data_IF_622696345657
#
_entry.id   IF_622696345657
#
_cell.length_a   1.000
_cell.length_b   1.000
_cell.length_c   1.000
_cell.angle_alpha   90.00
_cell.angle_beta   90.00
_cell.angle_gamma   90.00
#
_symmetry.space_group_name_H-M   'P 1'
#
loop_
_entity.id
_entity.type
_entity.pdbx_description
1 polymer ?
#
# COMPACT_ATOMS: atom_id res chain seq x y z
N UNK A 1 -50.00 -27.69 6.53
CA UNK A 1 -49.81 -26.53 5.38
C UNK A 1 -50.60 -25.78 5.69
N UNK A 2 -50.91 -24.47 6.69
CA UNK A 2 -51.76 -23.92 6.09
C UNK A 2 -51.75 -22.69 4.97
N UNK A 3 -52.64 -22.80 4.51
CA UNK A 3 -51.96 -21.55 2.98
C UNK A 3 -53.48 -20.12 3.75
N UNK A 4 -52.67 -19.22 4.22
CA UNK A 4 -53.52 -17.88 4.96
C UNK A 4 -53.78 -17.55 3.82
N UNK A 5 -55.44 -17.37 3.42
CA UNK A 5 -55.80 -16.53 2.78
C UNK A 5 -56.58 -15.20 3.58
N UNK A 6 -56.28 -14.00 3.45
CA UNK A 6 -56.73 -12.66 4.01
C UNK A 6 -57.78 -12.43 3.45
N UNK A 7 -59.06 -12.28 4.29
CA UNK A 7 -60.46 -12.05 3.21
C UNK A 7 -60.40 -10.48 3.27
N UNK A 8 -59.85 -9.69 3.49
CA UNK A 8 -59.83 -8.62 3.91
C UNK A 8 -59.21 -7.23 2.64
N UNK A 9 -60.35 -7.20 1.73
CA UNK A 9 -59.78 -6.42 0.60
C UNK A 9 -59.98 -6.77 -0.97
N UNK A 10 -61.32 -7.11 -1.31
CA UNK A 10 -62.11 -7.30 -2.43
C UNK A 10 -61.81 -6.28 -3.17
N UNK A 11 -60.92 -5.67 -3.95
CA UNK A 11 -61.48 -4.16 -4.69
C UNK A 11 -59.52 -3.85 -5.69
N UNK A 12 -58.75 -4.95 -5.50
CA UNK A 12 -57.41 -4.85 -6.11
C UNK A 12 -57.18 -6.26 -6.84
N UNK A 13 -56.96 -6.81 -7.92
CA UNK A 13 -56.85 -7.88 -9.20
C UNK A 13 -55.23 -8.50 -8.41
N UNK A 14 -54.88 -7.69 -7.36
CA UNK A 14 -53.54 -8.26 -7.70
C UNK A 14 -52.47 -8.56 -5.80
N UNK A 15 -53.18 -9.30 -5.18
CA UNK A 15 -52.92 -9.58 -3.86
C UNK A 15 -52.18 -10.78 -4.09
N UNK A 16 -50.73 -10.65 -3.22
CA UNK A 16 -49.79 -12.38 -3.60
C UNK A 16 -50.37 -13.08 -2.99
N UNK A 17 -50.62 -14.88 -3.27
CA UNK A 17 -50.47 -15.86 -2.35
C UNK A 17 -49.20 -15.65 -1.97
N UNK A 18 -49.20 -16.35 -0.76
CA UNK A 18 -47.97 -15.89 0.10
C UNK A 18 -48.02 -17.23 0.82
N UNK A 19 -47.05 -18.28 0.79
CA UNK A 19 -46.45 -19.72 1.06
C UNK A 19 -45.05 -19.10 2.15
N UNK A 20 -45.63 -19.76 3.40
CA UNK A 20 -44.96 -19.72 4.88
C UNK A 20 -43.22 -20.36 4.24
N UNK A 21 -42.77 -20.00 4.70
CA UNK A 21 -41.09 -20.67 4.71
C UNK A 21 -40.30 -20.29 6.03
N UNK A 22 -40.85 -19.36 6.93
CA UNK A 22 -39.79 -19.56 7.95
C UNK A 22 -40.76 -18.42 8.72
N UNK A 23 -40.53 -18.14 10.50
CA UNK A 23 -41.29 -17.16 11.00
C UNK A 23 -40.45 -15.43 10.30
N UNK A 24 -41.83 -15.26 10.13
CA UNK A 24 -41.33 -13.69 9.58
C UNK A 24 -41.08 -13.42 7.86
N UNK A 25 -40.99 -15.07 7.04
CA UNK A 25 -40.31 -15.21 5.58
C UNK A 25 -41.00 -15.62 4.99
N UNK A 26 -41.58 -15.35 3.72
CA UNK A 26 -42.96 -15.90 3.06
C UNK A 26 -42.16 -16.15 1.44
N UNK A 27 -42.63 -16.99 0.62
CA UNK A 27 -42.54 -17.00 -0.86
C UNK A 27 -44.35 -16.66 -1.06
N UNK A 28 -44.26 -15.86 -2.06
CA UNK A 28 -45.42 -15.65 -3.01
C UNK A 28 -45.73 -14.97 -4.15
N UNK A 29 -46.47 -15.54 -4.83
CA UNK A 29 -46.54 -14.81 -6.22
C UNK A 29 -47.74 -13.97 -6.20
N UNK A 30 -48.15 -13.10 -7.46
CA UNK A 30 -49.36 -12.79 -7.68
C UNK A 30 -50.10 -13.44 -8.29
N UNK A 31 -51.34 -13.17 -8.03
CA UNK A 31 -52.43 -14.16 -8.00
C UNK A 31 -53.39 -13.37 -9.14
N UNK A 32 -54.18 -14.01 -9.82
CA UNK A 32 -55.45 -13.10 -10.77
C UNK A 32 -56.34 -14.33 -11.29
N UNK A 33 -57.37 -13.93 -11.10
CA UNK A 33 -59.01 -14.44 -11.21
C UNK A 33 -58.71 -15.13 -12.95
N UNK A 34 -58.81 -16.56 -13.41
CA UNK A 34 -58.73 -16.75 -14.60
C UNK A 34 -60.55 -16.25 -14.68
N UNK A 35 -60.79 -15.40 -15.75
CA UNK A 35 -61.84 -15.06 -16.53
C UNK A 35 -62.91 -16.13 -16.81
N UNK A 36 -62.15 -17.48 -17.14
CA UNK A 36 -63.45 -18.63 -17.99
C UNK A 36 -63.65 -19.35 -16.34
N UNK A 37 -62.94 -19.88 -15.48
CA UNK A 37 -62.85 -20.69 -14.28
C UNK A 37 -63.38 -20.20 -13.54
N UNK A 38 -63.34 -18.90 -12.73
CA UNK A 38 -63.11 -18.48 -11.83
C UNK A 38 -62.08 -18.29 -10.25
N UNK A 39 -61.69 -19.69 -11.10
CA UNK A 39 -60.07 -19.85 -9.92
C UNK A 39 -59.31 -19.01 -10.07
N UNK A 40 -58.38 -18.76 -8.67
CA UNK A 40 -57.39 -17.73 -8.57
C UNK A 40 -55.99 -18.68 -8.94
N UNK A 41 -55.26 -17.83 -10.16
CA UNK A 41 -54.26 -18.07 -10.50
C UNK A 41 -53.06 -17.79 -10.45
N UNK A 42 -51.96 -18.05 -9.84
CA UNK A 42 -50.68 -17.01 -9.92
C UNK A 42 -49.91 -17.25 -10.93
N UNK A 43 -49.51 -16.25 -11.18
CA UNK A 43 -49.42 -14.77 -12.37
C UNK A 43 -47.55 -14.63 -11.89
N UNK A 44 -46.81 -14.81 -12.81
CA UNK A 44 -45.48 -14.23 -12.75
C UNK A 44 -44.25 -15.00 -12.27
N UNK A 45 -43.72 -14.41 -11.55
CA UNK A 45 -42.66 -15.16 -10.69
C UNK A 45 -42.45 -15.14 -9.28
N UNK A 46 -41.98 -16.21 -8.64
CA UNK A 46 -42.15 -15.68 -7.12
C UNK A 46 -41.58 -14.62 -6.27
N UNK A 47 -41.89 -14.48 -5.55
CA UNK A 47 -41.46 -13.20 -4.75
C UNK A 47 -40.88 -13.67 -3.37
N UNK A 48 -39.78 -13.60 -2.80
CA UNK A 48 -39.11 -13.62 -1.29
C UNK A 48 -39.86 -11.91 -0.74
N UNK A 49 -40.84 -12.39 0.31
CA UNK A 49 -41.45 -11.58 1.74
C UNK A 49 -40.70 -11.90 2.78
N UNK A 50 -40.20 -10.64 3.74
CA UNK A 50 -39.85 -10.79 4.63
C UNK A 50 -39.33 -9.43 5.32
N UNK A 51 -39.69 -9.60 6.61
CA UNK A 51 -39.23 -8.20 7.63
C UNK A 51 -38.19 -8.06 7.91
N UNK A 52 -37.69 -7.13 8.10
CA UNK A 52 -36.54 -6.97 8.59
C UNK A 52 -36.22 -5.57 9.06
N UNK A 53 -35.74 -5.57 10.88
CA UNK A 53 -35.18 -4.47 10.95
C UNK A 53 -36.59 -3.49 11.18
N UNK A 54 -38.26 -4.30 11.23
CA UNK A 54 -39.01 -3.31 11.18
C UNK A 54 -39.94 -2.74 9.65
N UNK A 55 -39.30 -2.68 8.78
CA UNK A 55 -39.04 -2.44 7.19
C UNK A 55 -40.02 -3.71 6.77
N UNK A 56 -40.70 -3.82 5.74
CA UNK A 56 -41.19 -4.54 4.70
C UNK A 56 -40.33 -4.96 3.19
N UNK A 57 -39.53 -6.25 3.32
CA UNK A 57 -38.56 -6.49 1.94
C UNK A 57 -39.46 -7.36 1.26
N UNK A 58 -39.50 -6.88 -0.27
CA UNK A 58 -39.74 -7.70 -1.01
C UNK A 58 -38.61 -8.35 -2.63
N UNK A 59 -38.33 -9.20 -2.86
CA UNK A 59 -37.78 -9.18 -3.77
C UNK A 59 -38.08 -10.62 -4.74
N UNK A 60 -37.99 -10.08 -6.03
CA UNK A 60 -38.14 -11.24 -7.15
C UNK A 60 -37.16 -12.16 -7.25
N UNK A 61 -37.47 -13.59 -7.33
CA UNK A 61 -36.99 -14.57 -7.34
C UNK A 61 -36.66 -15.30 -8.86
N UNK A 62 -37.15 -14.44 -9.66
CA UNK A 62 -37.22 -14.54 -11.03
C UNK A 62 -37.31 -16.01 -11.62
N UNK A 63 -38.17 -16.91 -10.74
CA UNK A 63 -38.64 -18.46 -11.21
C UNK A 63 -39.91 -18.53 -10.92
N UNK A 64 -40.68 -19.57 -11.51
CA UNK A 64 -42.10 -19.75 -11.93
C UNK A 64 -42.34 -21.11 -10.90
N UNK A 65 -41.26 -21.72 -10.64
CA UNK A 65 -41.38 -23.15 -10.12
C UNK A 65 -41.10 -22.59 -8.62
N UNK A 66 -41.97 -23.15 -7.56
CA UNK A 66 -42.22 -23.25 -6.36
C UNK A 66 -41.06 -23.78 -5.02
N UNK A 67 -40.39 -24.98 -6.23
CA UNK A 67 -38.96 -25.97 -5.87
C UNK A 67 -37.96 -25.30 -5.37
N UNK A 68 -37.77 -24.65 -6.69
CA UNK A 68 -36.80 -23.47 -7.17
C UNK A 68 -36.30 -22.39 -6.47
N UNK A 69 -37.81 -21.59 -5.65
CA UNK A 69 -38.17 -20.35 -5.24
C UNK A 69 -37.38 -20.72 -3.82
N UNK A 70 -37.90 -22.18 -3.60
CA UNK A 70 -37.43 -22.51 -2.01
C UNK A 70 -36.53 -22.85 -1.67
N UNK A 71 -35.57 -23.11 -2.48
CA UNK A 71 -34.08 -23.76 -2.76
C UNK A 71 -33.65 -22.43 -2.78
N UNK A 72 -33.19 -21.14 -3.80
CA UNK A 72 -33.20 -20.11 -3.40
C UNK A 72 -33.24 -19.36 -2.18
N UNK A 73 -34.05 -19.83 -1.80
CA UNK A 73 -34.50 -18.57 -0.07
C UNK A 73 -33.85 -19.09 0.63
N UNK A 74 -33.42 -20.72 0.73
CA UNK A 74 -32.48 -21.62 1.49
C UNK A 74 -31.42 -21.02 1.66
N UNK A 75 -30.89 -21.46 0.20
CA UNK A 75 -29.64 -20.45 0.55
C UNK A 75 -28.69 -19.40 0.42
N UNK A 76 -30.26 -18.53 0.45
CA UNK A 76 -30.07 -17.01 0.72
C UNK A 76 -30.25 -16.67 2.20
N UNK A 77 -30.96 -17.60 2.80
CA UNK A 77 -30.97 -17.55 4.66
C UNK A 77 -29.49 -17.92 5.33
N UNK A 78 -29.09 -18.78 4.45
CA UNK A 78 -27.63 -19.87 4.96
C UNK A 78 -26.66 -18.76 4.98
N UNK A 79 -26.78 -17.75 3.60
CA UNK A 79 -25.75 -17.23 3.27
C UNK A 79 -25.91 -15.52 4.06
N UNK A 80 -27.00 -15.29 4.12
CA UNK A 80 -27.30 -14.16 5.09
C UNK A 80 -27.29 -14.07 6.70
N UNK A 81 -27.23 -15.37 7.52
CA UNK A 81 -27.10 -15.91 8.62
C UNK A 81 -25.66 -15.47 9.16
N UNK A 82 -24.98 -15.05 8.42
CA UNK A 82 -23.34 -14.91 8.78
C UNK A 82 -23.30 -13.16 8.54
N UNK A 83 -24.11 -12.63 8.41
CA UNK A 83 -24.29 -10.98 7.60
C UNK A 83 -24.87 -10.07 8.83
N UNK A 84 -24.71 -8.47 9.12
CA UNK A 84 -25.12 -7.60 9.74
C UNK A 84 -25.97 -7.36 8.93
N UNK A 85 -27.07 -7.49 8.83
CA UNK A 85 -28.39 -6.92 8.29
C UNK A 85 -28.45 -5.41 8.40
N UNK A 86 -27.85 -5.13 9.50
CA UNK A 86 -28.21 -3.51 9.54
C UNK A 86 -26.91 -2.57 8.67
N UNK A 87 -26.26 -3.48 8.29
CA UNK A 87 -24.95 -2.92 7.37
C UNK A 87 -25.25 -3.05 5.99
N UNK A 88 -26.54 -3.47 5.16
CA UNK A 88 -26.61 -3.95 3.91
C UNK A 88 -26.74 -2.80 3.33
N UNK A 89 -27.06 -1.44 3.75
CA UNK A 89 -27.33 0.22 3.12
C UNK A 89 -25.74 0.69 3.16
N UNK A 90 -24.78 -0.65 3.67
CA UNK A 90 -23.53 1.02 3.76
C UNK A 90 -23.31 1.10 2.32
N UNK A 91 -22.61 2.18 2.42
CA UNK A 91 -22.30 2.91 1.37
C UNK A 91 -20.84 2.95 1.12
N UNK A 92 -19.75 2.77 -0.55
CA UNK A 92 -18.52 2.61 -0.33
C UNK A 92 -17.93 4.14 0.03
N UNK A 93 -18.66 5.30 0.45
CA UNK A 93 -18.05 6.50 1.02
C UNK A 93 -18.01 5.76 2.69
N UNK A 94 -18.85 5.38 3.46
CA UNK A 94 -18.74 5.29 4.65
C UNK A 94 -17.60 4.01 5.01
N UNK A 95 -18.14 2.80 4.14
CA UNK A 95 -16.50 2.30 4.45
C UNK A 95 -14.94 2.94 4.26
N UNK A 96 -15.14 3.92 3.35
CA UNK A 96 -14.36 3.71 2.80
C UNK A 96 -13.55 4.80 3.92
N UNK A 97 -14.51 6.06 4.64
CA UNK A 97 -14.28 6.74 5.81
C UNK A 97 -13.80 5.73 7.09
N UNK A 98 -14.22 4.63 7.21
CA UNK A 98 -14.00 3.54 8.34
C UNK A 98 -12.31 3.42 7.95
N UNK A 99 -12.31 2.75 6.94
CA UNK A 99 -11.11 2.43 6.59
C UNK A 99 -9.72 3.70 6.84
N UNK A 100 -10.58 4.77 6.91
CA UNK A 100 -9.42 5.97 6.78
C UNK A 100 -8.94 6.03 7.98
N UNK A 101 -10.11 6.10 9.04
CA UNK A 101 -9.85 6.35 10.10
C UNK A 101 -9.40 4.99 11.08
N UNK A 102 -9.06 3.81 10.56
CA UNK A 102 -7.82 2.51 10.99
C UNK A 102 -6.74 2.58 10.56
N UNK A 103 -6.70 4.05 9.84
CA UNK A 103 -4.93 4.30 9.40
C UNK A 103 -4.89 5.58 10.08
N UNK A 104 -5.50 6.41 10.85
CA UNK A 104 -4.56 7.11 11.89
C UNK A 104 -3.09 7.14 12.25
N UNK A 105 -2.68 5.93 12.96
CA UNK A 105 -0.99 6.17 13.41
C UNK A 105 -0.35 5.59 11.97
N UNK A 106 -0.76 5.59 10.68
CA UNK A 106 0.39 4.56 9.73
C UNK A 106 1.65 6.47 9.12
N UNK A 107 2.49 5.91 8.63
CA UNK A 107 3.03 6.89 8.09
C UNK A 107 2.58 8.20 7.65
N UNK A 108 2.99 8.96 7.45
CA UNK A 108 2.11 10.29 6.52
C UNK A 108 1.81 10.15 5.33
N UNK A 109 3.29 9.81 4.62
CA UNK A 109 3.42 9.12 3.20
C UNK A 109 2.25 8.07 2.46
N UNK A 110 2.45 6.98 3.70
CA UNK A 110 1.34 6.08 3.65
C UNK A 110 -0.12 6.48 4.05
N UNK A 111 -0.52 7.03 4.87
CA UNK A 111 -1.65 7.49 4.78
C UNK A 111 -2.16 8.29 3.76
N UNK A 112 -1.42 9.65 3.16
CA UNK A 112 -1.78 10.28 1.77
C UNK A 112 -2.24 9.50 1.08
N UNK A 113 -1.10 8.30 0.69
CA UNK A 113 -1.16 7.73 -0.43
C UNK A 113 -2.82 6.35 -0.69
N UNK A 114 -3.09 6.37 0.99
CA UNK A 114 -4.31 5.58 0.95
C UNK A 114 -5.48 6.19 0.68
N UNK A 115 -5.32 7.83 1.23
CA UNK A 115 -6.89 8.96 1.26
C UNK A 115 -6.66 9.10 -0.73
N UNK A 116 -5.63 9.09 -1.47
CA UNK A 116 -5.69 8.88 -2.45
C UNK A 116 -6.29 8.08 -3.53
N UNK A 117 -5.74 6.98 -3.20
CA UNK A 117 -7.09 5.29 -3.67
C UNK A 117 -8.09 5.26 -2.99
N UNK A 118 -8.85 6.16 -2.25
CA UNK A 118 -9.80 5.92 -1.54
C UNK A 118 -11.01 7.19 -2.14
N UNK A 119 -9.99 8.53 -2.70
CA UNK A 119 -10.83 9.48 -3.45
C UNK A 119 -11.20 9.21 -4.91
N UNK A 120 -10.27 8.06 -5.45
CA UNK A 120 -10.11 7.75 -6.79
C UNK A 120 -11.19 6.58 -7.15
N UNK A 121 -11.61 5.75 -6.10
CA UNK A 121 -12.23 5.03 -5.91
C UNK A 121 -13.99 5.32 -5.73
N UNK A 122 -13.71 6.48 -4.82
CA UNK A 122 -15.58 7.26 -4.79
C UNK A 122 -15.23 8.11 -5.62
N UNK A 123 -14.23 8.79 -7.08
CA UNK A 123 -14.88 9.26 -7.67
C UNK A 123 -15.20 8.41 -9.18
N UNK A 124 -14.94 6.68 -8.99
CA UNK A 124 -15.10 6.29 -9.83
C UNK A 124 -16.70 5.24 -9.41
N UNK A 125 -16.85 4.90 -8.69
CA UNK A 125 -18.04 4.16 -8.10
C UNK A 125 -19.31 5.23 -7.85
N UNK A 126 -18.73 6.29 -7.60
CA UNK A 126 -19.74 7.35 -6.83
C UNK A 126 -20.01 7.00 -5.08
N UNK A 127 -19.73 8.06 -4.10
CA UNK A 127 -19.58 7.88 -2.94
C UNK A 127 -20.64 6.95 -2.40
N UNK A 128 -21.94 7.37 -2.97
CA UNK A 128 -23.12 6.17 -2.53
C UNK A 128 -23.90 5.03 -2.90
N UNK A 129 -22.77 4.27 -3.80
CA UNK A 129 -22.90 3.28 -4.09
C UNK A 129 -23.01 2.24 -2.99
N UNK A 130 -23.59 1.55 -3.01
CA UNK A 130 -23.58 0.47 -2.31
C UNK A 130 -22.63 -0.88 -2.20
N UNK A 131 -21.79 -0.94 -1.19
CA UNK A 131 -20.64 -2.03 -1.29
C UNK A 131 -21.24 -3.73 -1.88
N UNK A 132 -22.29 -3.85 -1.58
CA UNK A 132 -23.05 -5.03 -2.17
C UNK A 132 -22.91 -5.32 -3.63
N UNK A 133 -22.92 -4.27 -4.21
CA UNK A 133 -23.50 -4.12 -5.26
C UNK A 133 -22.05 -3.44 -6.15
N UNK A 134 -21.20 -3.74 -5.98
CA UNK A 134 -19.98 -3.90 -6.34
C UNK A 134 -19.17 -5.00 -6.92
N UNK A 135 -19.47 -5.97 -7.76
CA UNK A 135 -18.44 -6.96 -8.80
C UNK A 135 -17.41 -6.96 -8.69
N UNK A 136 -16.92 -8.31 -8.33
CA UNK A 136 -15.24 -8.08 -8.66
C UNK A 136 -14.99 -8.04 -10.06
N UNK A 137 -16.20 -7.93 -11.54
CA UNK A 137 -15.38 -7.54 -12.47
C UNK A 137 -15.47 -6.06 -12.22
N UNK A 138 -16.16 -5.23 -11.47
CA UNK A 138 -16.32 -3.74 -11.53
C UNK A 138 -14.86 -2.92 -10.82
N UNK A 139 -14.58 -4.01 -9.78
CA UNK A 139 -13.36 -3.51 -8.73
C UNK A 139 -11.98 -3.90 -10.15
N UNK A 140 -12.11 -5.00 -10.80
CA UNK A 140 -11.05 -5.40 -11.33
C UNK A 140 -11.06 -4.40 -12.49
N UNK A 141 -12.21 -3.92 -13.40
CA UNK A 141 -11.82 -2.37 -13.96
C UNK A 141 -11.19 -1.60 -14.09
N UNK A 142 -11.89 -0.84 -12.67
CA UNK A 142 -11.20 -0.08 -11.97
C UNK A 142 -9.75 0.06 -11.95
N UNK A 143 -8.93 -1.38 -11.19
CA UNK A 143 -7.93 -1.40 -11.41
C UNK A 143 -6.92 -1.17 -12.10
N UNK A 144 -7.46 -2.29 -13.57
CA UNK A 144 -6.68 -1.95 -14.94
C UNK A 144 -6.92 -0.47 -15.37
N UNK A 145 -7.96 0.60 -14.86
CA UNK A 145 -8.39 1.52 -15.40
C UNK A 145 -7.33 2.79 -15.41
N UNK A 146 -6.48 2.12 -14.35
CA UNK A 146 -5.65 3.40 -13.47
C UNK A 146 -4.94 4.24 -14.35
N UNK A 147 -4.98 5.84 -14.09
CA UNK A 147 -3.50 5.84 -14.78
C UNK A 147 -2.81 6.99 -14.21
N UNK A 148 -1.89 7.22 -14.28
CA UNK A 148 -0.82 8.12 -13.75
C UNK A 148 -1.52 9.69 -13.94
N UNK A 149 -1.48 10.87 -13.21
CA UNK A 149 -1.77 11.66 -12.49
C UNK A 149 -1.00 12.44 -12.54
N UNK A 150 -1.37 13.79 -13.14
CA UNK A 150 0.49 15.18 -12.52
C UNK A 150 -0.67 15.39 -11.77
N UNK A 151 0.47 16.81 -10.95
CA UNK A 151 -0.21 17.60 -9.54
C UNK A 151 -1.29 18.44 -9.53
N UNK A 152 -1.61 18.53 -11.27
CA UNK A 152 -3.12 19.37 -11.46
C UNK A 152 -4.08 18.26 -11.74
N UNK A 153 -3.66 16.85 -11.31
CA UNK A 153 -4.93 15.73 -11.72
C UNK A 153 -5.23 15.47 -12.94
N UNK A 154 -4.34 15.70 -14.33
CA UNK A 154 -4.53 15.48 -15.55
C UNK A 154 -3.71 14.36 -15.92
N UNK A 155 -4.04 13.54 -17.01
CA UNK A 155 -3.44 12.40 -17.39
C UNK A 155 -2.14 12.36 -17.45
N UNK A 156 -1.34 11.73 -17.05
CA UNK A 156 0.09 11.71 -17.98
C UNK A 156 0.55 10.88 -18.92
N UNK A 157 1.51 10.63 -19.59
CA UNK A 157 1.19 9.52 -20.85
C UNK A 157 1.69 8.17 -19.91
N UNK A 158 2.82 8.17 -19.33
CA UNK A 158 3.44 7.55 -18.07
C UNK A 158 2.08 6.29 -17.57
N UNK A 159 2.63 5.19 -17.81
CA UNK A 159 2.27 4.23 -17.01
C UNK A 159 2.36 4.17 -14.98
N UNK A 160 1.20 3.99 -14.60
CA UNK A 160 1.73 3.22 -13.43
C UNK A 160 2.52 1.96 -13.23
N UNK A 161 3.33 2.60 -12.33
CA UNK A 161 4.37 1.42 -12.16
C UNK A 161 3.94 0.02 -11.46
N UNK A 162 4.13 -1.41 -11.95
CA UNK A 162 3.45 -2.57 -11.35
C UNK A 162 3.44 -2.38 -9.33
N UNK A 163 4.42 -2.37 -9.02
CA UNK A 163 4.45 -2.13 -7.48
C UNK A 163 3.33 -0.92 -7.05
N UNK A 164 3.56 -0.14 -7.42
CA UNK A 164 2.14 0.92 -7.61
C UNK A 164 0.38 0.11 -7.38
N UNK A 165 0.37 -0.64 -8.64
CA UNK A 165 -0.58 -0.96 -8.67
C UNK A 165 -1.17 -2.26 -7.22
N UNK A 166 0.34 -3.15 -7.38
CA UNK A 166 -0.14 -3.59 -6.36
C UNK A 166 0.00 -3.32 -4.70
N UNK A 167 0.15 -2.21 -4.50
CA UNK A 167 -0.02 -1.37 -3.10
C UNK A 167 -1.17 -1.09 -3.31
N UNK A 168 -1.85 -0.68 -4.54
CA UNK A 168 -3.72 -0.08 -5.25
C UNK A 168 -4.33 -1.72 -4.76
N UNK A 169 -4.16 -2.45 -5.25
CA UNK A 169 -4.63 -3.62 -5.08
C UNK A 169 -4.53 -4.16 -3.06
N UNK A 170 -3.52 -3.95 -2.83
CA UNK A 170 -3.56 -4.10 -1.28
C UNK A 170 -4.56 -3.63 -0.25
N UNK A 171 -4.37 -2.17 -1.02
CA UNK A 171 -5.19 -1.27 -0.10
C UNK A 171 -6.91 -1.59 -0.46
N UNK A 172 -7.01 -1.79 -1.51
CA UNK A 172 -8.58 -2.35 -2.26
C UNK A 172 -9.35 -3.63 -0.69
N UNK A 173 -8.07 -4.43 -0.59
CA UNK A 173 -8.33 -5.46 -0.44
C UNK A 173 -8.40 -5.33 1.53
N UNK A 174 -7.49 -4.58 1.95
CA UNK A 174 -7.82 -3.46 3.27
C UNK A 174 -9.62 -3.40 3.35
N UNK A 175 -9.70 -2.42 2.40
CA UNK A 175 -10.73 -1.65 2.26
C UNK A 175 -12.00 -2.38 2.51
N UNK A 176 -12.24 -3.66 1.82
CA UNK A 176 -13.20 -4.47 1.35
C UNK A 176 -13.13 -5.59 2.42
N UNK A 177 -11.63 -5.89 3.12
CA UNK A 177 -11.55 -7.05 4.30
C UNK A 177 -12.15 -6.29 5.66
N UNK A 178 -11.99 -5.02 5.58
CA UNK A 178 -13.62 -4.60 6.57
C UNK A 178 -14.92 -4.81 6.64
N UNK A 179 -15.07 -4.50 5.39
CA UNK A 179 -16.93 -4.67 5.20
C UNK A 179 -16.92 -6.49 5.04
N UNK A 180 -15.96 -6.98 5.26
CA UNK A 180 -16.03 -8.85 5.73
C UNK A 180 -16.21 -8.99 7.14
N UNK A 181 -15.33 -7.84 7.97
CA UNK A 181 -14.91 -8.47 9.44
C UNK A 181 -16.82 -7.48 10.09
N UNK A 182 -16.87 -6.49 9.33
CA UNK A 182 -18.32 -5.86 9.50
C UNK A 182 -19.64 -6.48 8.92
N UNK A 183 -19.29 -7.94 8.81
CA UNK A 183 -20.29 -8.51 8.46
C UNK A 183 -20.95 -8.13 7.54
N UNK A 184 -20.84 -6.87 6.10
CA UNK A 184 -21.60 -6.13 5.86
C UNK A 184 -21.57 -6.95 4.45
N UNK A 185 -20.64 -7.97 4.07
CA UNK A 185 -20.41 -8.34 2.70
C UNK A 185 -19.98 -9.90 3.41
N UNK A 186 -20.43 -11.23 2.81
CA UNK A 186 -19.70 -12.54 2.98
C UNK A 186 -18.06 -12.31 2.77
N UNK A 187 -17.08 -13.08 2.96
CA UNK A 187 -16.44 -13.28 2.47
C UNK A 187 -15.86 -13.86 0.88
N UNK A 188 -16.91 -14.61 0.82
CA UNK A 188 -17.08 -15.22 -1.08
C UNK A 188 -17.96 -14.02 -1.71
N UNK A 189 -18.20 -13.21 -0.89
CA UNK A 189 -18.81 -11.76 -2.24
C UNK A 189 -17.74 -10.63 -1.91
N UNK A 190 -16.53 -11.04 -1.10
CA UNK A 190 -15.41 -9.52 -1.51
C UNK A 190 -14.94 -9.45 -2.85
N UNK A 191 -14.99 -8.30 -3.44
CA UNK A 191 -14.74 -8.31 -4.96
C UNK A 191 -13.42 -8.27 -5.20
N UNK A 192 -12.50 -7.73 -3.85
CA UNK A 192 -10.73 -7.77 -3.99
C UNK A 192 -10.22 -8.59 -4.00
N UNK A 193 -10.91 -10.04 -3.94
CA UNK A 193 -10.49 -11.58 -4.13
C UNK A 193 -9.74 -11.70 -5.21
N UNK A 194 -10.92 -11.55 -6.35
CA UNK A 194 -10.74 -11.28 -7.74
C UNK A 194 -9.46 -10.95 -8.68
N UNK A 195 -9.06 -9.56 -7.34
CA UNK A 195 -7.66 -8.88 -8.02
C UNK A 195 -6.17 -9.64 -7.73
N UNK A 196 -5.93 -9.89 -8.95
CA UNK A 196 -4.50 -10.52 -9.06
C UNK A 196 -2.76 -9.17 -9.00
N UNK A 197 -1.92 -9.78 -8.42
CA UNK A 197 -0.90 -8.94 -8.52
C UNK A 197 -0.25 -9.10 -10.07
N UNK A 198 -0.05 -8.02 -10.30
CA UNK A 198 1.30 -7.46 -11.60
C UNK A 198 2.54 -7.97 -11.02
N UNK A 199 2.65 -9.04 -12.12
CA UNK A 199 4.49 -9.19 -12.06
C UNK A 199 5.42 -7.96 -11.95
N UNK A 200 6.16 -7.33 -10.73
CA UNK A 200 7.04 -6.60 -11.15
C UNK A 200 8.40 -6.96 -11.69
N UNK A 201 9.01 -6.27 -12.70
CA UNK A 201 10.11 -6.69 -13.07
C UNK A 201 11.49 -6.62 -12.43
N UNK A 202 12.18 -7.34 -12.34
CA UNK A 202 13.39 -6.88 -11.68
C UNK A 202 14.44 -5.92 -12.33
N UNK A 203 14.29 -4.28 -11.51
CA UNK A 203 15.25 -3.00 -11.59
C UNK A 203 16.18 -3.40 -11.54
N UNK A 204 17.24 -3.49 -12.05
CA UNK A 204 18.99 -3.51 -12.34
C UNK A 204 19.03 -2.09 -11.85
N UNK A 205 19.40 -1.88 -10.10
CA UNK A 205 19.60 -0.74 -9.75
C UNK A 205 21.36 -0.86 -9.93
N UNK A 206 21.72 0.38 -10.32
CA UNK A 206 22.99 0.81 -10.60
C UNK A 206 23.15 1.76 -9.58
N UNK A 207 24.81 1.43 -8.97
CA UNK A 207 25.40 1.56 -7.47
C UNK A 207 26.63 2.48 -8.50
N UNK A 208 27.06 3.74 -7.83
CA UNK A 208 27.96 4.60 -8.10
C UNK A 208 29.69 3.65 -7.23
N UNK A 209 30.47 2.81 -8.37
CA UNK A 209 31.73 2.51 -7.61
C UNK A 209 32.06 3.62 -6.32
N UNK A 210 32.77 2.90 -5.41
CA UNK A 210 33.68 4.49 -4.33
C UNK A 210 34.49 5.29 -4.89
N UNK A 211 34.54 4.78 -6.01
CA UNK A 211 35.61 5.87 -7.02
C UNK A 211 34.80 7.58 -7.58
N UNK A 212 33.76 6.92 -8.12
CA UNK A 212 32.76 7.78 -8.98
C UNK A 212 31.90 8.57 -7.74
N UNK A 213 31.66 7.73 -6.54
CA UNK A 213 30.85 8.49 -5.17
C UNK A 213 32.23 9.61 -4.86
N UNK A 214 33.27 9.47 -4.45
CA UNK A 214 33.83 10.45 -4.61
C UNK A 214 34.11 11.59 -5.52
N UNK A 215 34.12 11.27 -6.59
CA UNK A 215 34.28 12.60 -8.12
C UNK A 215 32.42 12.95 -7.87
N UNK A 216 31.57 12.38 -7.62
CA UNK A 216 30.26 13.08 -7.19
C UNK A 216 30.44 13.83 -6.64
N UNK A 217 30.93 13.30 -5.03
CA UNK A 217 31.14 14.48 -4.17
C UNK A 217 31.47 16.10 -4.58
N UNK A 218 32.98 15.52 -5.20
CA UNK A 218 33.55 16.89 -5.68
C UNK A 218 33.06 17.54 -6.14
N UNK A 219 32.71 17.23 -7.01
CA UNK A 219 31.66 17.95 -8.12
C UNK A 219 30.17 18.07 -7.84
N UNK A 220 29.73 18.36 -6.48
CA UNK A 220 28.42 19.01 -5.49
C UNK A 220 29.62 19.96 -5.35
N UNK A 221 30.68 19.90 -4.96
CA UNK A 221 31.28 21.23 -4.03
C UNK A 221 31.72 22.36 -5.20
N UNK A 222 32.07 21.48 -5.80
CA UNK A 222 32.56 22.59 -7.27
C UNK A 222 31.44 23.23 -8.00
N UNK A 223 29.96 22.82 -7.88
CA UNK A 223 28.91 23.54 -8.32
C UNK A 223 29.09 25.37 -8.83
N UNK A 224 29.65 25.64 -9.81
CA UNK A 224 29.66 27.12 -9.94
C UNK A 224 28.58 27.94 -10.07
N UNK A 225 27.24 27.51 -10.00
CA UNK A 225 26.06 28.67 -10.01
C UNK A 225 25.48 28.45 -8.14
N UNK A 226 25.93 27.42 -7.52
CA UNK A 226 25.42 27.71 -6.12
C UNK A 226 26.67 27.56 -5.07
N UNK A 227 27.47 28.30 -5.17
CA UNK A 227 28.34 28.07 -4.19
C UNK A 227 28.26 28.08 -3.28
N UNK A 228 27.08 28.67 -2.61
CA UNK A 228 27.09 29.11 -0.83
C UNK A 228 25.95 27.79 -0.14
N UNK A 229 25.60 27.06 -1.63
CA UNK A 229 24.87 25.40 -0.84
C UNK A 229 25.51 24.22 -1.55
N UNK A 230 26.67 24.69 -2.49
CA UNK A 230 27.50 23.43 -2.88
C UNK A 230 27.79 22.32 -1.83
N UNK A 231 28.93 23.19 -0.82
CA UNK A 231 29.58 22.75 -0.04
C UNK A 231 28.77 21.85 1.25
N UNK A 232 27.46 22.64 1.44
CA UNK A 232 26.70 22.33 2.35
C UNK A 232 25.82 20.72 1.71
N UNK A 233 25.63 20.76 0.50
CA UNK A 233 25.24 19.54 -0.25
C UNK A 233 26.08 18.78 -0.53
N UNK A 234 27.50 18.93 -0.54
CA UNK A 234 28.92 18.16 -0.95
C UNK A 234 28.66 17.39 0.89
N UNK A 235 28.88 18.13 1.63
CA UNK A 235 28.69 17.31 2.86
C UNK A 235 27.69 16.59 3.48
N UNK A 236 26.44 16.88 2.90
CA UNK A 236 25.21 15.91 3.15
C UNK A 236 25.36 14.65 2.41
N UNK A 237 25.59 14.81 1.42
CA UNK A 237 26.10 13.74 0.29
C UNK A 237 27.28 13.06 1.02
N UNK A 238 28.44 13.33 1.07
CA UNK A 238 29.16 12.69 1.62
C UNK A 238 29.12 12.00 3.32
N UNK A 239 28.21 12.38 3.94
CA UNK A 239 27.90 11.99 5.14
C UNK A 239 26.87 10.59 4.69
N UNK A 240 26.18 10.94 3.80
CA UNK A 240 25.17 9.88 3.40
C UNK A 240 26.02 8.86 3.04
N UNK A 241 26.96 8.96 2.22
CA UNK A 241 27.29 8.18 1.15
C UNK A 241 28.78 7.42 2.57
N UNK A 242 29.38 7.82 3.33
CA UNK A 242 30.00 7.24 3.94
C UNK A 242 29.42 6.14 5.08
N UNK A 243 28.35 7.14 6.02
CA UNK A 243 27.50 6.15 6.86
C UNK A 243 26.57 5.28 6.11
N UNK A 244 26.43 5.12 4.67
CA UNK A 244 25.33 4.25 4.84
C UNK A 244 23.91 4.72 5.11
N UNK A 245 23.50 5.90 5.72
CA UNK A 245 21.94 6.13 6.03
C UNK A 245 21.25 6.68 4.93
N UNK A 246 19.82 6.63 5.50
CA UNK A 246 19.05 6.87 4.29
C UNK A 246 18.52 8.24 4.64
N UNK A 247 18.21 8.86 3.97
CA UNK A 247 18.24 10.76 3.87
C UNK A 247 17.32 11.05 5.08
N UNK A 248 15.88 10.57 5.60
CA UNK A 248 15.41 10.70 6.64
C UNK A 248 16.26 11.03 8.04
N UNK A 249 17.12 9.30 8.36
CA UNK A 249 18.27 9.47 9.35
C UNK A 249 19.13 10.49 9.47
N UNK A 250 20.28 10.57 7.78
CA UNK A 250 20.73 11.89 7.70
C UNK A 250 20.22 13.24 8.32
N UNK A 251 19.04 13.33 8.17
CA UNK A 251 18.53 14.86 8.53
C UNK A 251 17.72 14.83 9.34
N UNK A 252 18.00 13.78 10.40
CA UNK A 252 17.07 13.91 11.97
C UNK A 252 18.89 14.04 12.97
N UNK A 253 20.00 13.63 12.22
CA UNK A 253 21.09 13.81 13.60
C UNK A 253 21.41 14.38 13.60
N UNK A 254 21.91 14.82 14.64
CA UNK A 254 22.39 15.98 15.73
C UNK A 254 23.91 15.32 16.23
N UNK A 255 24.85 16.45 16.52
CA UNK A 255 26.05 16.36 17.23
C UNK A 255 25.77 15.76 18.53
N UNK A 256 24.75 15.73 19.51
CA UNK A 256 24.16 15.08 20.56
C UNK A 256 23.82 13.77 20.31
N UNK A 257 23.74 12.98 18.52
CA UNK A 257 23.91 12.14 19.22
C UNK A 257 25.68 11.21 18.57
N UNK A 258 26.11 11.94 18.37
CA UNK A 258 27.39 11.52 18.21
C UNK A 258 28.92 11.34 19.38
N UNK A 259 28.84 10.19 19.54
CA UNK A 259 29.87 9.52 20.44
C UNK A 259 31.40 9.19 19.72
N UNK A 260 31.92 10.58 19.43
CA UNK A 260 33.31 9.83 19.02
C UNK A 260 34.53 9.46 19.95
N UNK A 261 34.39 9.78 21.56
CA UNK A 261 35.42 8.76 22.37
C UNK A 261 34.54 7.32 22.39
N UNK A 262 33.64 6.86 22.02
CA UNK A 262 32.81 5.75 22.42
C UNK A 262 32.70 5.16 20.70
N UNK A 263 33.23 5.82 19.54
CA UNK A 263 33.04 5.65 18.27
C UNK A 263 31.54 5.12 17.68
N UNK A 264 30.44 5.54 18.18
CA UNK A 264 29.38 5.73 18.00
C UNK A 264 28.29 6.63 17.68
N UNK A 265 27.40 6.16 16.77
CA UNK A 265 26.01 7.49 16.28
C UNK A 265 24.99 6.78 16.99
N UNK A 266 24.06 7.25 18.12
CA UNK A 266 22.69 6.99 18.39
C UNK A 266 21.68 7.30 16.75
N UNK A 267 21.64 6.28 16.33
CA UNK A 267 20.63 6.63 15.16
C UNK A 267 19.30 6.73 15.35
N UNK A 268 18.08 6.95 14.90
CA UNK A 268 17.06 6.90 15.38
C UNK A 268 16.22 6.16 13.89
N UNK A 269 16.03 5.20 13.45
CA UNK A 269 15.39 4.58 12.50
C UNK A 269 13.99 4.98 11.93
N UNK A 270 13.95 5.48 11.20
CA UNK A 270 12.85 6.73 11.16
C UNK A 270 11.48 5.73 10.65
N UNK A 271 11.33 4.53 10.13
CA UNK A 271 9.94 3.59 9.88
C UNK A 271 9.85 3.04 10.98
N UNK A 272 10.59 2.80 12.10
CA UNK A 272 9.97 1.57 13.15
C UNK A 272 10.24 2.62 14.81
N UNK A 273 10.72 3.78 14.17
CA UNK A 273 11.21 4.88 15.73
C UNK A 273 12.15 4.21 16.30
N UNK A 274 12.54 3.26 16.26
CA UNK A 274 13.74 2.19 17.16
C UNK A 274 14.86 3.22 17.54
N UNK A 275 15.91 3.62 18.07
CA UNK A 275 17.26 3.69 18.34
C UNK A 275 18.03 2.50 18.29
N UNK A 276 18.92 2.98 17.71
CA UNK A 276 20.16 1.54 17.58
C UNK A 276 21.48 2.19 16.97
N UNK A 277 22.49 1.59 18.10
CA UNK A 277 24.24 1.91 17.96
C UNK A 277 24.58 1.70 16.37
N UNK A 278 24.84 2.75 15.70
CA UNK A 278 25.70 2.67 14.90
C UNK A 278 27.35 3.00 14.97
N UNK A 279 27.84 2.07 14.09
CA UNK A 279 29.32 2.09 14.77
C UNK A 279 30.23 3.08 13.77
N UNK A 280 30.99 3.78 14.43
CA UNK A 280 31.86 4.97 13.30
C UNK A 280 32.75 3.64 12.80
N UNK A 281 33.01 4.20 11.19
CA UNK A 281 33.89 3.15 10.65
C UNK A 281 35.17 4.21 10.30
N UNK A 282 36.06 3.67 9.66
CA UNK A 282 37.48 4.41 9.35
C UNK A 282 36.95 5.46 8.38
N UNK A 283 35.83 4.98 7.35
CA UNK A 283 35.42 5.64 6.20
C UNK A 283 34.37 7.48 6.58
N UNK A 284 34.24 7.03 8.17
CA UNK A 284 33.47 8.02 8.49
C UNK A 284 33.86 8.97 9.81
N UNK A 285 35.08 8.35 10.44
CA UNK A 285 35.34 9.22 11.49
C UNK A 285 36.15 10.17 11.24
N UNK A 286 37.05 10.46 9.80
CA UNK A 286 37.59 11.43 9.98
C UNK A 286 36.59 12.53 9.29
N UNK A 287 35.51 12.26 8.83
CA UNK A 287 34.63 12.87 8.08
C UNK A 287 34.00 14.13 9.13
N UNK A 288 33.41 13.32 10.37
CA UNK A 288 33.15 14.03 11.64
C UNK A 288 33.70 14.72 11.93
N UNK A 289 35.28 14.56 12.69
CA UNK A 289 36.24 15.05 12.92
C UNK A 289 36.41 16.47 11.95
N UNK A 290 36.68 16.26 10.98
CA UNK A 290 36.52 17.28 10.08
C UNK A 290 35.35 18.21 9.91
N UNK A 291 33.93 17.95 9.66
CA UNK A 291 32.83 19.15 10.25
C UNK A 291 32.95 19.11 11.83
N UNK A 292 33.23 18.58 12.65
CA UNK A 292 33.61 19.38 14.16
C UNK A 292 34.21 20.70 14.58
N UNK A 293 35.63 20.23 13.44
CA UNK A 293 36.40 21.42 13.44
C UNK A 293 36.25 22.41 12.41
N UNK A 294 35.39 23.14 11.71
CA UNK A 294 34.55 23.93 11.11
C UNK A 294 33.90 24.51 11.84
N UNK A 295 32.84 23.72 12.62
CA UNK A 295 32.21 24.35 13.75
C UNK A 295 32.44 23.99 15.21
N UNK A 296 33.15 24.52 15.54
CA UNK A 296 33.60 23.89 17.02
C UNK A 296 32.32 24.39 18.40
N UNK A 297 31.90 25.44 17.78
CA UNK A 297 30.59 26.23 18.75
C UNK A 297 29.35 25.33 18.80
N UNK A 298 29.44 23.84 17.59
CA UNK A 298 28.39 23.31 17.43
C UNK A 298 27.81 22.82 18.68
N UNK A 299 26.80 22.97 18.93
CA UNK A 299 25.59 22.18 20.34
C UNK A 299 25.22 21.21 19.76
N UNK A 300 24.75 20.49 21.18
CA UNK A 300 24.40 19.00 20.87
C UNK A 300 23.24 19.33 20.09
N UNK A 301 22.52 20.18 19.85
CA UNK A 301 20.77 20.40 19.00
C UNK A 301 21.63 20.36 17.73
N UNK A 302 22.56 21.10 17.40
CA UNK A 302 23.09 21.26 16.59
C UNK A 302 23.08 20.43 15.34
N UNK A 303 22.14 20.37 13.63
CA UNK A 303 22.54 19.64 12.71
C UNK A 303 24.33 18.73 12.31
N UNK A 304 24.33 17.82 12.35
CA UNK A 304 25.71 17.02 11.68
C UNK A 304 25.99 17.66 10.44
N UNK A 305 25.21 18.01 9.39
CA UNK A 305 24.99 18.55 8.47
C UNK A 305 23.58 18.82 7.76
N UNK A 306 23.53 20.27 7.14
CA UNK A 306 22.25 20.64 6.97
C UNK A 306 21.29 20.22 6.24
N UNK A 307 20.15 19.52 6.94
CA UNK A 307 18.89 18.91 6.53
C UNK A 307 18.77 19.53 5.27
N UNK A 308 18.29 18.66 4.14
CA UNK A 308 17.70 18.85 2.96
C UNK A 308 17.92 17.48 2.10
N UNK A 309 17.20 17.87 0.54
CA UNK A 309 17.26 16.41 -0.26
C UNK A 309 17.91 16.60 -1.35
N UNK A 310 18.77 15.70 -1.15
CA UNK A 310 20.27 15.98 -2.36
C UNK A 310 20.16 15.95 -4.02
N UNK A 311 18.67 15.35 -4.13
CA UNK A 311 18.27 14.56 -5.57
C UNK A 311 19.01 15.82 -6.38
N UNK A 312 18.63 16.99 -6.66
CA UNK A 312 18.58 18.42 -7.47
C UNK A 312 20.54 18.15 -7.45
N UNK A 313 21.01 18.23 -6.66
CA UNK A 313 22.66 18.44 -6.48
C UNK A 313 23.18 17.08 -6.99
N UNK A 314 22.65 16.04 -7.10
CA UNK A 314 23.25 14.67 -7.15
C UNK A 314 22.89 14.03 -8.37
N UNK A 315 21.82 14.62 -9.14
CA UNK A 315 21.42 14.72 -10.62
C UNK A 315 22.00 15.68 -11.26
N UNK A 316 22.76 17.16 -10.62
CA UNK A 316 23.45 17.73 -11.22
C UNK A 316 24.79 17.24 -11.74
N UNK A 317 25.43 16.73 -10.64
CA UNK A 317 27.01 16.23 -10.86
C UNK A 317 26.98 15.18 -11.54
N UNK A 318 25.88 14.09 -11.36
CA UNK A 318 25.93 12.93 -12.12
C UNK A 318 25.89 13.34 -14.08
N UNK A 319 24.97 14.90 -14.33
CA UNK A 319 24.82 14.87 -15.30
C UNK A 319 26.41 15.27 -16.01
N UNK A 320 26.81 16.32 -14.90
CA UNK A 320 28.29 16.89 -14.86
C UNK A 320 29.68 15.83 -15.92
N UNK A 321 29.17 14.75 -14.44
CA UNK A 321 30.28 13.47 -14.93
C UNK A 321 29.76 12.41 -15.44
N UNK A 322 28.86 13.13 -16.70
CA UNK A 322 28.17 11.69 -17.67
C UNK A 322 28.36 10.62 -16.89
N UNK A 323 27.54 10.15 -15.55
CA UNK A 323 27.56 9.54 -14.77
C UNK A 323 25.81 9.01 -14.63
N UNK A 324 25.20 7.51 -14.55
CA UNK A 324 23.85 7.52 -14.57
C UNK A 324 23.13 8.34 -13.66
N UNK A 325 22.19 8.77 -13.54
CA UNK A 325 20.64 9.39 -12.53
C UNK A 325 20.87 8.61 -11.50
N UNK A 326 21.73 8.88 -10.86
CA UNK A 326 21.84 8.10 -9.32
C UNK A 326 20.74 8.57 -8.37
N UNK A 327 19.45 7.61 -7.59
CA UNK A 327 19.36 8.53 -6.75
C UNK A 327 19.64 8.41 -5.41
N UNK A 328 19.32 9.29 -4.06
CA UNK A 328 19.64 9.25 -2.87
C UNK A 328 19.71 8.09 -2.32
N UNK A 329 18.99 6.85 -2.73
CA UNK A 329 19.20 5.71 -2.11
C UNK A 329 20.35 4.87 -2.59
N UNK A 330 20.75 5.14 -3.67
CA UNK A 330 22.06 4.63 -3.99
C UNK A 330 23.24 4.98 -2.99
N UNK A 331 23.06 6.34 -2.56
CA UNK A 331 24.39 6.33 -1.57
C UNK A 331 24.30 5.69 -0.58
N UNK A 332 23.15 4.65 -0.02
CA UNK A 332 23.18 3.48 0.84
C UNK A 332 23.80 2.73 0.02
N UNK A 333 23.55 2.28 -0.85
CA UNK A 333 24.20 1.19 -1.88
C UNK A 333 25.35 1.02 -1.77
N UNK A 334 26.06 2.37 -1.79
CA UNK A 334 27.59 2.65 -2.44
C UNK A 334 28.16 2.01 -0.96
N UNK A 335 28.17 2.30 0.00
CA UNK A 335 28.30 1.61 1.70
C UNK A 335 28.38 0.74 1.63
N UNK A 336 27.55 -0.26 1.13
CA UNK A 336 27.20 -1.47 1.53
C UNK A 336 27.86 -2.85 0.50
N UNK A 337 27.62 -1.84 -0.77
CA UNK A 337 28.43 -2.63 -1.15
C UNK A 337 29.97 -2.28 -1.46
N UNK A 338 30.53 -1.37 -0.99
CA UNK A 338 31.76 -1.32 -0.69
C UNK A 338 32.13 -1.86 0.72
N UNK A 339 31.66 -1.98 1.58
CA UNK A 339 32.09 -3.09 2.33
C UNK A 339 32.00 -4.28 2.49
N UNK A 340 30.94 -4.93 1.37
CA UNK A 340 30.85 -6.79 0.57
C UNK A 340 32.44 -5.97 0.38
N UNK A 341 32.83 -5.60 -0.26
CA UNK A 341 34.07 -5.38 -1.60
C UNK A 341 35.12 -5.84 -0.30
N UNK A 342 35.10 -4.65 0.60
CA UNK A 342 36.10 -5.18 1.48
C UNK A 342 36.10 -6.13 2.37
N UNK A 343 35.36 -7.26 2.08
CA UNK A 343 35.61 -8.52 3.12
C UNK A 343 34.50 -8.48 4.46
N UNK A 344 34.11 -7.39 4.88
CA UNK A 344 33.29 -6.96 6.18
C UNK A 344 32.00 -7.81 6.01
N UNK A 345 31.52 -8.94 7.06
CA UNK A 345 30.63 -10.14 7.16
C UNK A 345 29.42 -9.28 7.30
N UNK A 346 28.42 -9.86 6.11
CA UNK A 346 27.27 -9.48 6.26
C UNK A 346 26.18 -9.21 7.16
N UNK A 347 26.50 -9.68 8.38
CA UNK A 347 25.75 -9.78 9.59
C UNK A 347 26.26 -8.65 10.03
N UNK A 348 27.66 -7.93 10.12
CA UNK A 348 27.79 -6.81 10.97
C UNK A 348 27.53 -5.46 9.94
N UNK A 349 27.46 -5.67 8.61
CA UNK A 349 26.94 -5.14 7.96
C UNK A 349 25.49 -4.64 8.15
N UNK A 350 24.47 -6.32 8.07
CA UNK A 350 23.14 -5.72 8.98
C UNK A 350 23.19 -5.07 9.68
N UNK A 351 24.03 -5.15 11.05
CA UNK A 351 23.81 -4.88 12.47
C UNK A 351 24.09 -3.00 12.71
N UNK A 352 24.76 -2.53 11.87
CA UNK A 352 25.06 -1.21 11.70
C UNK A 352 24.08 -0.53 10.58
N UNK A 353 23.42 -1.30 9.86
CA UNK A 353 22.41 -0.72 9.13
C UNK A 353 21.28 -0.97 9.72
N UNK A 354 20.83 -1.65 10.89
CA UNK A 354 20.22 -1.80 11.71
C UNK A 354 18.30 -2.70 10.60
N UNK A 355 19.55 -3.70 10.03
CA UNK A 355 18.62 -4.86 9.40
C UNK A 355 18.38 -6.14 10.14
N UNK A 356 17.43 -6.59 10.04
CA UNK A 356 17.05 -7.39 11.47
C UNK A 356 16.85 -9.02 11.02
N UNK A 357 17.58 -8.98 9.44
CA UNK A 357 17.18 -10.13 8.16
C UNK A 357 18.98 -10.62 8.05
N UNK A 358 19.49 -10.85 9.28
CA UNK A 358 20.73 -11.19 9.35
C UNK A 358 21.48 -10.98 8.58
N UNK A 359 21.11 -9.61 7.49
CA UNK A 359 21.59 -9.34 6.13
C UNK A 359 21.48 -10.12 4.85
N UNK A 360 20.41 -10.78 4.51
CA UNK A 360 19.62 -11.02 3.77
C UNK A 360 19.09 -9.95 2.93
N UNK A 361 18.63 -8.98 3.33
CA UNK A 361 18.26 -7.28 2.41
C UNK A 361 19.38 -6.51 2.49
N UNK A 362 20.42 -6.56 3.07
CA UNK A 362 22.29 -6.19 2.76
C UNK A 362 22.38 -6.76 1.18
N UNK A 363 22.24 -8.26 1.55
CA UNK A 363 22.94 -8.76 0.33
C UNK A 363 22.05 -8.81 -1.14
N UNK A 364 20.75 -9.09 -0.73
CA UNK A 364 19.64 -9.43 -1.95
C UNK A 364 19.13 -8.51 -2.69
N UNK A 365 19.70 -7.06 -1.56
CA UNK A 365 18.90 -5.88 -2.35
C UNK A 365 19.81 -4.58 -2.96
N UNK A 366 20.88 -4.17 -1.52
CA UNK A 366 21.49 -3.48 -1.52
C UNK A 366 22.63 -3.45 -2.22
N UNK A 367 23.30 -4.87 -1.97
CA UNK A 367 24.49 -5.17 -2.30
C UNK A 367 24.79 -5.06 -3.92
N UNK A 368 25.43 -4.58 -4.75
CA UNK A 368 25.86 -4.75 -6.61
C UNK A 368 26.50 -5.29 -6.56
N UNK A 369 26.45 -6.64 -7.27
CA UNK A 369 27.66 -7.75 -7.03
C UNK A 369 28.27 -7.61 -8.77
N UNK A 370 28.98 -6.74 -8.82
CA UNK A 370 29.76 -5.94 -9.91
C UNK A 370 30.44 -7.51 -10.13
N UNK A 371 30.94 -7.86 -11.79
CA UNK A 371 31.42 -8.62 -12.47
C UNK A 371 32.95 -8.85 -11.74
N UNK A 372 33.48 -7.61 -11.88
CA UNK A 372 34.73 -7.61 -11.10
C UNK A 372 35.40 -8.16 -9.79
N UNK A 373 34.39 -7.75 -9.08
CA UNK A 373 34.41 -8.25 -7.67
C UNK A 373 34.40 -9.72 -7.85
N UNK A 374 33.22 -10.10 -8.95
CA UNK A 374 32.90 -11.71 -8.84
C UNK A 374 34.00 -12.18 -9.33
N UNK A 375 34.78 -11.67 -10.63
CA UNK A 375 36.13 -12.45 -10.97
C UNK A 375 37.32 -12.70 -10.10
N UNK A 376 37.39 -11.47 -9.34
CA UNK A 376 38.11 -11.31 -8.08
C UNK A 376 38.03 -12.15 -6.98
N UNK A 377 36.82 -12.67 -6.23
CA UNK A 377 36.57 -13.53 -5.33
C UNK A 377 36.71 -15.38 -5.88
N UNK A 378 36.47 -15.47 -7.32
CA UNK A 378 36.71 -16.47 -8.33
C UNK A 378 38.42 -16.89 -8.10
N UNK A 379 38.94 -16.15 -8.28
CA UNK A 379 40.56 -16.65 -8.02
C UNK A 379 41.03 -17.07 -6.94
N UNK A 380 40.45 -16.91 -5.56
CA UNK A 380 40.55 -17.26 -4.63
C UNK A 380 40.23 -19.14 -4.60
N UNK A 381 39.71 -19.67 -5.23
CA UNK A 381 39.55 -21.15 -5.26
C UNK A 381 41.14 -21.39 -5.66
N UNK A 382 41.25 -21.92 -4.94
CA UNK A 382 42.99 -23.57 -4.76
C UNK A 382 41.84 -24.57 -5.40
N UNK A 383 42.94 -25.34 -6.33
CA UNK A 383 42.71 -26.97 -6.14
C UNK A 383 43.68 -27.19 -4.68
N UNK A 384 42.33 -28.15 -3.96
CA UNK A 384 42.91 -28.60 -2.62
C UNK A 384 43.51 -30.22 -3.00
#
# INVERSE_FOLDING_TARGET
MCICYSKEHMSSPKSPARKFVSKGTHIGRFVQQDPKSGVMKGVGSYYLYCSRNGSAYRESLKTRDIKIAQEMVRAKMVHDAGLDLSQRSETLEALCQKYVLTRANVAPNTARRDREVVTRLAEHFGPDRKIRSIAASDLRAFHAGLIKLGPDRKPLKEKLSPDYLNKVADILRNIFGLAVEDRAISANDDPSRGLKRVKVPETKRITPTWAEFKKIVEAVRTEPNRTDQAEAAGDWIEFAGRAGLGQAEVNSLTWGDVDLERGQIQVRRQKTQQPYPYYLTPLLTPFLRRLKAKAPAAGPRTPIVEPRNPRKALKSACKRLKLPDYSPRALRRVWITHAFESGVHQEIIAHNQAHKDSGRLARMVYFDKRPEFIRAELKKLRDI
#
